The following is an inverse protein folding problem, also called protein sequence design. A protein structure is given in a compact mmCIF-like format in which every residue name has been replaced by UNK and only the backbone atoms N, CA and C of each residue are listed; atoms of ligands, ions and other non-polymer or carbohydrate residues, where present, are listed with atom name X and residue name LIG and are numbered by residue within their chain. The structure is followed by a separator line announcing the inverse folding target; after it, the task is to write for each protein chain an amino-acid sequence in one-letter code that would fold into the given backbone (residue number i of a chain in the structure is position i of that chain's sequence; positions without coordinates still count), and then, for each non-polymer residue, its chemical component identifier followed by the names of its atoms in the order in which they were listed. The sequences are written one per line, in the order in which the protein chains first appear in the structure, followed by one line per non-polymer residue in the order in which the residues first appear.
data_IF_255928780757
#
_entry.id   IF_255928780757
#
_cell.length_a   1.000
_cell.length_b   1.000
_cell.length_c   1.000
_cell.angle_alpha   90.00
_cell.angle_beta   90.00
_cell.angle_gamma   90.00
#
_symmetry.space_group_name_H-M   'P 1'
#
loop_
_entity.id
_entity.type
_entity.pdbx_description
1 polymer ?
#
# COMPACT_ATOMS: atom_id res chain seq x y z
N UNK A 1 -26.64 -15.24 32.18
CA UNK A 1 -25.50 -14.41 32.06
C UNK A 1 -24.90 -15.72 30.98
N UNK A 2 -24.75 -15.58 29.99
CA UNK A 2 -23.95 -13.93 28.97
C UNK A 2 -24.14 -14.51 27.89
N UNK A 3 -24.83 -13.88 26.76
CA UNK A 3 -24.97 -13.84 25.39
C UNK A 3 -23.81 -13.94 24.70
N UNK A 4 -22.87 -14.98 24.56
CA UNK A 4 -21.96 -14.59 23.50
C UNK A 4 -21.98 -15.53 22.39
N UNK A 5 -22.76 -16.20 22.33
CA UNK A 5 -23.43 -17.12 21.28
C UNK A 5 -22.96 -16.90 19.32
N UNK A 6 -22.75 -15.76 19.47
CA UNK A 6 -22.94 -15.52 18.13
C UNK A 6 -21.91 -14.15 17.89
N UNK A 7 -21.00 -14.20 18.09
CA UNK A 7 -19.35 -13.07 18.02
C UNK A 7 -19.26 -13.59 16.32
N UNK A 8 -19.82 -13.06 15.21
CA UNK A 8 -19.32 -13.29 14.25
C UNK A 8 -17.30 -12.38 13.79
N UNK A 9 -16.73 -13.18 12.93
CA UNK A 9 -15.32 -13.00 13.34
C UNK A 9 -15.28 -10.95 12.94
N UNK A 10 -14.60 -9.84 13.72
CA UNK A 10 -14.43 -9.23 12.97
C UNK A 10 -13.55 -8.95 12.06
N UNK A 11 -14.33 -8.62 10.41
CA UNK A 11 -13.28 -8.50 9.28
C UNK A 11 -13.07 -7.14 8.58
N UNK A 12 -11.90 -7.01 9.09
CA UNK A 12 -10.71 -5.53 9.49
C UNK A 12 -10.97 -5.15 7.87
N UNK A 13 -11.46 -4.22 7.40
CA UNK A 13 -10.78 -3.27 6.07
C UNK A 13 -9.16 -2.89 6.05
N UNK A 14 -8.41 -2.70 4.99
CA UNK A 14 -7.91 -2.47 4.63
C UNK A 14 -7.06 -0.97 5.58
N UNK A 15 -7.65 0.08 5.50
CA UNK A 15 -7.78 1.50 6.16
C UNK A 15 -7.96 0.94 7.98
N UNK A 16 -8.97 0.45 8.10
CA UNK A 16 -8.47 -0.29 9.97
C UNK A 16 -7.48 -1.10 10.53
N UNK A 17 -7.01 -1.86 9.81
CA UNK A 17 -5.57 -2.59 9.17
C UNK A 17 -4.22 -1.75 9.95
N UNK A 18 -4.68 -0.46 8.90
CA UNK A 18 -3.23 0.80 8.30
C UNK A 18 -3.79 1.60 10.08
N UNK A 19 -5.04 1.76 9.93
CA UNK A 19 -5.29 2.75 11.35
C UNK A 19 -4.51 2.14 12.81
N UNK A 20 -4.69 1.14 12.94
CA UNK A 20 -4.15 0.03 14.09
C UNK A 20 -3.08 0.22 14.57
N UNK A 21 -2.30 -0.55 12.85
CA UNK A 21 -0.58 -0.37 13.32
C UNK A 21 -0.20 1.20 13.74
N UNK A 22 -0.31 2.17 12.89
CA UNK A 22 0.13 3.82 12.81
C UNK A 22 -0.31 4.10 14.46
N UNK A 23 -1.82 3.41 15.35
CA UNK A 23 -1.56 3.86 15.94
C UNK A 23 -0.86 3.20 17.01
N UNK A 24 -0.45 2.20 17.33
CA UNK A 24 0.64 1.07 17.90
C UNK A 24 1.82 1.75 17.64
N UNK A 25 2.04 2.10 16.24
CA UNK A 25 3.32 2.82 16.01
C UNK A 25 3.75 4.30 16.84
N UNK A 26 2.33 5.07 16.54
CA UNK A 26 2.59 6.90 17.41
C UNK A 26 2.76 6.30 18.85
N UNK A 27 2.12 5.70 19.51
CA UNK A 27 2.24 5.63 21.12
C UNK A 27 3.33 4.71 21.60
N UNK A 28 3.56 3.76 20.75
CA UNK A 28 5.06 3.08 21.35
C UNK A 28 6.21 3.16 20.40
N UNK A 29 6.27 4.29 19.29
CA UNK A 29 7.43 4.57 18.64
C UNK A 29 8.33 3.28 18.12
N UNK A 30 9.53 3.98 17.92
CA UNK A 30 10.61 2.56 17.86
C UNK A 30 10.65 1.42 18.43
N UNK A 31 10.02 1.26 19.82
CA UNK A 31 10.32 0.79 20.96
C UNK A 31 9.77 -1.05 20.65
N UNK A 32 8.24 -0.73 19.76
CA UNK A 32 7.71 -2.03 19.30
C UNK A 32 8.37 -2.87 18.17
N UNK A 33 8.86 -3.81 18.03
CA UNK A 33 9.53 -4.68 17.27
C UNK A 33 8.14 -4.98 16.00
N UNK A 34 8.29 -5.20 14.90
CA UNK A 34 7.60 -5.46 13.49
C UNK A 34 7.03 -6.81 14.10
N UNK A 35 7.52 -7.92 14.78
CA UNK A 35 6.95 -9.33 14.90
C UNK A 35 5.76 -8.78 16.37
N UNK A 36 6.13 -8.11 17.41
CA UNK A 36 4.97 -7.75 18.37
C UNK A 36 4.15 -7.37 17.83
N UNK A 37 3.45 -6.44 16.72
CA UNK A 37 3.11 -5.38 16.40
C UNK A 37 2.03 -7.09 15.12
N UNK A 38 2.72 -7.72 14.34
CA UNK A 38 2.17 -8.53 13.74
C UNK A 38 1.33 -9.70 14.22
N UNK A 39 1.97 -9.61 15.54
CA UNK A 39 1.12 -11.01 16.28
C UNK A 39 0.01 -10.36 16.85
N UNK A 40 0.27 -8.82 17.33
CA UNK A 40 -1.32 -8.45 18.52
C UNK A 40 -2.11 -7.94 17.56
N UNK A 41 -2.20 -7.72 16.19
CA UNK A 41 -2.86 -7.19 15.11
C UNK A 41 -3.38 -8.53 14.15
N UNK A 42 -2.72 -9.78 14.22
CA UNK A 42 -2.64 -10.65 13.11
C UNK A 42 -2.25 -10.11 11.44
N UNK A 43 -1.32 -9.33 11.36
CA UNK A 43 -1.18 -8.57 10.34
C UNK A 43 -0.22 -9.01 9.89
N UNK A 44 0.02 -9.68 8.87
CA UNK A 44 1.80 -9.58 8.39
C UNK A 44 2.58 -8.93 8.46
N UNK A 45 4.03 -9.60 8.97
CA UNK A 45 5.22 -8.58 9.25
C UNK A 45 5.73 -7.36 8.34
N UNK A 46 5.39 -7.98 7.13
CA UNK A 46 6.04 -7.67 5.81
C UNK A 46 4.91 -6.31 5.68
N UNK A 47 4.05 -6.19 5.80
CA UNK A 47 2.93 -5.33 6.04
C UNK A 47 2.94 -4.24 7.41
N UNK A 48 3.40 -4.46 8.13
CA UNK A 48 3.78 -3.72 9.20
C UNK A 48 5.21 -3.16 9.24
N UNK A 49 6.10 -3.56 8.73
CA UNK A 49 7.40 -3.46 8.04
C UNK A 49 7.25 -1.78 7.09
N UNK A 50 6.48 -2.44 6.28
CA UNK A 50 6.30 -1.11 5.15
C UNK A 50 5.45 -0.18 5.81
N UNK A 51 4.17 -0.01 6.19
CA UNK A 51 3.76 0.75 7.03
C UNK A 51 4.78 1.74 8.35
N UNK A 52 5.44 1.56 9.28
CA UNK A 52 6.57 1.67 9.53
C UNK A 52 7.46 2.49 8.88
N UNK A 53 7.98 1.85 7.40
CA UNK A 53 8.88 2.69 7.05
C UNK A 53 7.94 3.74 6.37
N UNK A 54 6.89 3.36 5.89
CA UNK A 54 6.06 4.81 5.27
C UNK A 54 5.69 5.73 6.15
N UNK A 55 5.67 5.41 7.30
CA UNK A 55 5.18 6.62 8.68
C UNK A 55 6.60 7.50 9.50
N UNK A 56 7.92 6.39 9.08
CA UNK A 56 9.41 7.35 8.80
C UNK A 56 9.39 8.35 7.73
N UNK A 57 9.04 8.08 6.60
CA UNK A 57 9.40 9.16 5.28
C UNK A 57 8.52 10.10 5.47
N UNK A 58 6.96 9.68 5.90
CA UNK A 58 6.00 10.51 5.40
C UNK A 58 6.15 11.86 6.84
N UNK A 59 6.49 10.98 7.73
CA UNK A 59 6.39 11.79 9.40
C UNK A 59 4.88 12.42 9.52
N UNK A 60 3.63 11.66 9.08
CA UNK A 60 2.28 12.38 8.88
C UNK A 60 1.47 10.20 9.02
N UNK A 61 1.12 10.32 10.09
CA UNK A 61 -0.07 9.27 10.42
C UNK A 61 -0.67 9.40 9.57
N UNK A 62 -1.67 10.42 9.79
CA UNK A 62 -2.64 10.61 8.76
C UNK A 62 -2.50 10.06 6.83
N UNK A 63 -1.30 10.65 6.34
CA UNK A 63 -1.08 10.42 5.24
C UNK A 63 -0.71 9.11 4.87
N UNK A 64 -0.28 7.97 5.88
CA UNK A 64 -0.01 6.86 5.73
C UNK A 64 -1.15 6.17 5.87
N UNK A 65 -2.27 6.66 6.34
CA UNK A 65 -3.57 5.81 6.66
C UNK A 65 -4.41 6.10 5.37
N UNK A 66 -4.55 6.94 4.93
CA UNK A 66 -5.22 7.53 4.01
C UNK A 66 -4.48 7.34 2.56
N UNK A 67 -3.55 6.56 2.51
CA UNK A 67 -2.78 6.61 1.35
C UNK A 67 -3.03 5.89 0.18
N UNK A 68 -3.47 5.74 -0.63
CA UNK A 68 -4.62 5.22 -1.68
C UNK A 68 -3.50 3.35 -2.17
N UNK A 69 -4.68 2.38 -1.88
CA UNK A 69 -3.50 1.12 -1.88
C UNK A 69 -3.02 1.20 -3.87
N UNK A 70 -1.90 0.50 -3.79
CA UNK A 70 -0.96 0.77 -5.07
C UNK A 70 -1.71 0.47 -6.41
N UNK A 71 -3.07 0.18 -6.19
CA UNK A 71 -3.57 -0.34 -7.52
C UNK A 71 -3.50 0.91 -8.03
N UNK A 72 -3.78 2.17 -8.68
CA UNK A 72 -3.34 2.87 -9.61
C UNK A 72 -1.96 3.34 -9.68
N UNK A 73 -1.30 1.84 -10.29
CA UNK A 73 0.03 1.84 -11.36
C UNK A 73 -0.51 2.60 -12.45
N UNK A 74 0.40 3.66 -12.97
CA UNK A 74 0.17 4.56 -14.22
C UNK A 74 -0.15 3.52 -15.39
N UNK A 75 0.55 2.50 -15.40
CA UNK A 75 1.27 1.62 -15.89
C UNK A 75 0.12 0.59 -16.63
N UNK A 76 -1.11 0.61 -15.71
CA UNK A 76 -1.86 -0.22 -16.17
C UNK A 76 -3.40 0.59 -16.32
N UNK A 77 -3.51 1.94 -16.76
CA UNK A 77 -4.80 2.18 -17.22
C UNK A 77 -4.47 1.72 -18.67
N UNK A 78 -6.46 1.61 -19.16
CA UNK A 78 -6.67 1.77 -20.34
C UNK A 78 -5.87 2.44 -21.35
N UNK A 79 -5.84 3.99 -20.70
CA UNK A 79 -5.18 4.83 -21.29
C UNK A 79 -3.80 4.85 -21.59
N UNK A 80 -3.28 4.34 -20.28
CA UNK A 80 -1.85 3.89 -20.98
C UNK A 80 -1.59 3.29 -21.71
N UNK A 81 -2.05 1.55 -21.32
CA UNK A 81 -2.12 0.31 -22.56
C UNK A 81 -1.91 1.05 -23.96
N UNK A 82 -3.41 2.10 -24.50
CA UNK A 82 -3.91 2.39 -25.59
C UNK A 82 -2.50 3.47 -26.81
N UNK A 83 -1.69 4.72 -25.37
CA UNK A 83 -1.35 5.34 -25.56
C UNK A 83 -0.01 4.52 -25.98
N UNK A 84 0.27 3.46 -25.22
CA UNK A 84 1.65 2.41 -25.42
C UNK A 84 1.43 1.62 -26.39
N UNK A 85 0.41 1.35 -27.42
CA UNK A 85 0.06 0.99 -28.21
C UNK A 85 0.03 1.50 -29.57
N UNK A 86 -0.34 2.67 -29.48
CA UNK A 86 -0.50 3.96 -30.92
C UNK A 86 0.99 4.26 -30.76
N UNK A 87 1.79 4.33 -30.01
CA UNK A 87 3.43 4.17 -30.68
C UNK A 87 3.97 3.31 -30.80
N UNK A 88 3.69 1.67 -30.35
CA UNK A 88 4.45 1.00 -30.87
C UNK A 88 3.98 0.69 -32.48
N UNK A 89 2.49 1.09 -33.16
CA UNK A 89 1.97 1.01 -34.24
C UNK A 89 2.82 1.69 -35.33
N UNK A 90 3.10 2.94 -34.39
CA UNK A 90 3.58 4.00 -35.76
C UNK A 90 5.11 3.93 -35.39
N UNK A 91 6.12 3.49 -34.75
CA UNK A 91 7.18 2.92 -34.33
C UNK A 91 7.31 1.92 -33.62
N UNK A 92 7.87 0.54 -34.19
CA UNK A 92 7.85 -0.40 -33.67
C UNK A 92 9.42 -0.93 -33.23
N UNK A 93 9.95 0.29 -33.84
CA UNK A 93 11.37 -0.12 -33.59
C UNK A 93 12.05 1.01 -32.20
N UNK A 94 10.97 1.54 -31.62
CA UNK A 94 11.41 2.39 -30.66
C UNK A 94 11.72 1.57 -29.23
N UNK A 95 12.42 1.77 -28.23
CA UNK A 95 12.60 0.82 -27.19
C UNK A 95 11.55 1.16 -25.99
N UNK A 96 11.23 0.15 -25.64
CA UNK A 96 9.90 0.06 -24.63
C UNK A 96 10.76 1.36 -23.30
N UNK A 97 11.88 0.91 -22.96
CA UNK A 97 12.54 1.82 -22.25
C UNK A 97 12.12 3.37 -22.39
N UNK A 98 12.42 3.50 -23.78
CA UNK A 98 12.59 4.91 -24.13
C UNK A 98 11.03 5.54 -24.00
N UNK A 99 9.70 4.82 -24.52
CA UNK A 99 8.75 4.92 -24.03
C UNK A 99 8.52 5.29 -22.58
N UNK A 100 8.59 4.13 -21.66
CA UNK A 100 8.32 3.83 -20.47
C UNK A 100 8.99 5.49 -19.70
N UNK A 101 10.19 6.50 -20.27
CA UNK A 101 10.12 7.67 -19.59
C UNK A 101 9.45 8.54 -20.33
N UNK A 102 9.46 8.62 -21.41
CA UNK A 102 8.43 9.77 -21.92
C UNK A 102 7.13 9.54 -21.53
N UNK A 103 6.25 8.04 -20.98
CA UNK A 103 5.27 7.95 -19.93
C UNK A 103 5.46 8.38 -18.54
N UNK A 104 6.62 8.46 -17.79
CA UNK A 104 6.60 9.13 -16.64
C UNK A 104 6.41 7.90 -15.54
N UNK A 105 6.51 6.53 -16.37
CA UNK A 105 6.89 5.20 -15.57
C UNK A 105 7.70 4.47 -15.38
N UNK A 106 9.13 5.02 -15.48
CA UNK A 106 10.06 4.16 -15.30
C UNK A 106 10.39 4.93 -13.53
N UNK A 107 10.59 4.09 -13.20
CA UNK A 107 11.18 4.17 -11.30
C UNK A 107 12.20 3.52 -11.78
#
# INVERSE_FOLDING_TARGET
MAAYGNLQPVIWNKQEHRCAVIQILSIKGNTISNTQVSELLGIDRRRVAELKQQLKDTRDPRAVVDRPSSSACKARTPDFIRRVSDILEHDPSRFLRDVAKEQDVSH
#
